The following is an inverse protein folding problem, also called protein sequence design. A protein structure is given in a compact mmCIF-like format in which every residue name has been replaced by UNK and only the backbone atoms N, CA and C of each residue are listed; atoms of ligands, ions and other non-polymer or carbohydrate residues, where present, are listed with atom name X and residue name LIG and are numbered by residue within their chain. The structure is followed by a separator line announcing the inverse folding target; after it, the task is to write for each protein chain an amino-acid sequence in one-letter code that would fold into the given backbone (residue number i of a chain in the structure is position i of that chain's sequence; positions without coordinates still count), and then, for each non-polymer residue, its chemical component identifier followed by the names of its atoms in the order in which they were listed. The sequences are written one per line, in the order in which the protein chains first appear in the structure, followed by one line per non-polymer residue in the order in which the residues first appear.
data_IF_964991513446
#
_entry.id   IF_964991513446
#
_cell.length_a   1.000
_cell.length_b   1.000
_cell.length_c   1.000
_cell.angle_alpha   90.00
_cell.angle_beta   90.00
_cell.angle_gamma   90.00
#
_symmetry.space_group_name_H-M   'P 1'
#
loop_
_entity.id
_entity.type
_entity.pdbx_description
1 polymer ?
#
# COMPACT_ATOMS: atom_id res chain seq x y z
N UNK A 1 -24.07 17.81 18.89
CA UNK A 1 -24.87 17.41 17.91
C UNK A 1 -24.09 16.16 17.25
N UNK A 2 -22.84 15.93 17.75
CA UNK A 2 -22.31 14.46 17.31
C UNK A 2 -22.72 13.50 17.81
N UNK A 3 -22.82 13.41 19.09
CA UNK A 3 -23.74 12.14 19.83
C UNK A 3 -25.05 11.57 19.27
N UNK A 4 -25.95 12.66 19.09
CA UNK A 4 -27.22 12.22 18.24
C UNK A 4 -26.89 11.56 16.88
N UNK A 5 -26.22 12.31 16.26
CA UNK A 5 -25.90 11.63 14.30
C UNK A 5 -25.36 10.14 14.96
N UNK A 6 -24.48 9.79 15.76
CA UNK A 6 -23.87 8.58 15.82
C UNK A 6 -24.89 7.18 16.42
N UNK A 7 -25.83 7.77 17.02
CA UNK A 7 -26.99 6.89 18.12
C UNK A 7 -27.97 6.79 16.94
N UNK A 8 -28.24 7.34 16.25
CA UNK A 8 -29.28 7.53 14.79
C UNK A 8 -28.65 6.43 13.93
N UNK A 9 -27.25 6.37 13.59
CA UNK A 9 -27.00 5.83 12.37
C UNK A 9 -26.86 4.23 12.80
N UNK A 10 -26.17 4.03 14.13
CA UNK A 10 -26.16 3.40 14.60
C UNK A 10 -27.38 1.91 14.79
N UNK A 11 -28.40 2.57 14.83
CA UNK A 11 -29.93 2.16 15.37
C UNK A 11 -30.10 1.69 13.35
N UNK A 12 -29.97 2.35 12.72
CA UNK A 12 -30.09 2.47 10.88
C UNK A 12 -29.52 1.37 10.39
N UNK A 13 -27.64 1.01 11.61
CA UNK A 13 -27.03 -0.35 10.65
C UNK A 13 -27.62 -1.36 11.17
N UNK A 14 -28.51 -1.29 12.53
CA UNK A 14 -28.76 -2.05 13.15
C UNK A 14 -29.75 -2.98 12.55
N UNK A 15 -31.10 -2.16 12.12
CA UNK A 15 -32.38 -2.36 11.13
C UNK A 15 -32.18 -2.60 9.81
N UNK A 16 -30.35 -2.27 9.46
CA UNK A 16 -30.07 -2.78 8.21
C UNK A 16 -30.29 -1.80 6.92
N UNK A 17 -30.66 -0.65 7.20
CA UNK A 17 -31.01 0.53 6.85
C UNK A 17 -29.64 1.14 5.96
N UNK A 18 -28.66 0.85 6.37
CA UNK A 18 -27.36 1.42 6.12
C UNK A 18 -26.14 0.10 6.34
N UNK A 19 -25.78 0.60 5.49
CA UNK A 19 -24.39 -0.57 5.60
C UNK A 19 -23.07 -0.28 6.37
N UNK A 20 -22.87 -1.16 7.20
CA UNK A 20 -22.07 -1.55 8.32
C UNK A 20 -20.57 -0.65 8.13
N UNK A 21 -19.98 0.33 9.03
CA UNK A 21 -19.32 1.68 8.73
C UNK A 21 -18.28 0.49 8.71
N UNK A 22 -17.16 0.67 7.77
CA UNK A 22 -15.86 0.27 7.83
C UNK A 22 -14.72 1.27 7.95
N UNK A 23 -14.43 1.24 9.44
CA UNK A 23 -13.78 2.22 9.91
C UNK A 23 -12.68 2.36 9.81
N UNK A 24 -11.63 1.74 9.06
CA UNK A 24 -10.30 1.28 8.67
C UNK A 24 -10.82 1.83 6.97
N UNK A 25 -11.49 1.87 6.11
CA UNK A 25 -11.89 2.86 5.43
C UNK A 25 -12.12 3.97 5.22
N UNK A 26 -13.03 4.46 6.10
CA UNK A 26 -13.02 5.93 6.56
C UNK A 26 -12.31 6.75 7.17
N UNK A 27 -11.04 5.96 7.84
CA UNK A 27 -9.77 6.71 8.71
C UNK A 27 -8.83 6.37 7.22
N UNK A 28 -8.57 5.62 6.23
CA UNK A 28 -8.25 5.94 5.23
C UNK A 28 -8.36 7.04 4.44
N UNK A 29 -9.23 7.61 4.03
CA UNK A 29 -10.97 8.35 3.50
C UNK A 29 -9.89 9.40 4.15
N UNK A 30 -10.15 10.10 5.23
CA UNK A 30 -10.23 11.00 5.67
C UNK A 30 -8.52 11.16 5.56
N UNK A 31 -7.53 10.23 5.73
CA UNK A 31 -6.21 10.40 5.72
C UNK A 31 -5.70 10.75 4.30
N UNK A 32 -6.22 10.14 2.80
CA UNK A 32 -5.93 10.85 2.14
C UNK A 32 -6.09 11.96 1.29
N UNK A 33 -7.38 12.95 1.90
CA UNK A 33 -8.01 13.83 1.95
C UNK A 33 -6.74 14.71 2.58
N UNK A 34 -6.45 14.29 3.67
CA UNK A 34 -5.68 15.57 4.67
C UNK A 34 -4.15 15.55 4.23
N UNK A 35 -3.82 14.49 3.41
CA UNK A 35 -2.58 14.10 2.82
C UNK A 35 -2.43 14.91 1.82
N UNK A 36 -3.43 14.96 0.71
CA UNK A 36 -3.33 15.43 -0.52
C UNK A 36 -3.24 17.04 -0.45
N UNK A 37 -4.21 17.72 0.48
CA UNK A 37 -4.44 19.06 0.91
C UNK A 37 -2.34 19.30 1.05
N UNK A 38 -1.66 18.55 1.81
CA UNK A 38 -0.29 19.37 1.80
C UNK A 38 0.31 18.91 0.84
N UNK A 39 0.11 18.71 -0.30
CA UNK A 39 1.46 18.21 -1.57
C UNK A 39 1.09 19.60 -1.76
N UNK A 40 1.97 19.51 -2.67
CA UNK A 40 2.26 20.55 -4.01
C UNK A 40 0.85 20.72 -5.10
N UNK A 41 0.01 21.76 -5.29
CA UNK A 41 -1.04 22.11 -6.01
C UNK A 41 -0.42 20.75 -7.11
N UNK A 42 0.04 20.96 -7.88
CA UNK A 42 1.04 20.03 -9.07
C UNK A 42 0.86 18.88 -8.46
N UNK A 43 1.49 18.66 -7.69
CA UNK A 43 1.32 16.78 -7.57
C UNK A 43 0.12 16.27 -6.61
N UNK A 44 -1.00 17.37 -6.54
CA UNK A 44 -2.43 16.80 -6.23
C UNK A 44 -2.42 16.38 -7.09
N UNK A 45 -2.48 17.59 -7.87
CA UNK A 45 -3.18 17.21 -9.53
C UNK A 45 -2.82 15.81 -10.30
N UNK A 46 -1.91 15.15 -10.15
CA UNK A 46 -1.28 14.28 -10.88
C UNK A 46 -2.38 13.01 -9.95
N UNK A 47 -1.87 13.14 -8.52
CA UNK A 47 -1.96 11.99 -7.58
C UNK A 47 -3.48 11.37 -7.25
N UNK A 48 -4.12 12.84 -7.16
CA UNK A 48 -5.94 12.82 -6.78
C UNK A 48 -6.30 11.62 -7.64
N UNK A 49 -6.43 11.46 -9.01
CA UNK A 49 -7.25 10.75 -9.71
C UNK A 49 -6.57 9.19 -9.41
N UNK A 50 -5.24 9.26 -9.28
CA UNK A 50 -4.88 7.70 -9.03
C UNK A 50 -5.45 7.23 -7.27
N UNK A 51 -5.31 8.08 -6.46
CA UNK A 51 -5.85 7.65 -5.26
C UNK A 51 -7.12 7.57 -4.80
N UNK A 52 -8.34 8.29 -6.00
CA UNK A 52 -9.52 8.46 -5.64
C UNK A 52 -10.14 7.36 -6.67
N UNK A 53 -9.71 6.67 -7.78
CA UNK A 53 -10.20 5.88 -9.20
C UNK A 53 -9.33 4.66 -8.32
N UNK A 54 -8.26 4.07 -8.22
CA UNK A 54 -7.59 3.34 -8.46
C UNK A 54 -7.56 2.87 -7.18
N UNK A 55 -6.47 3.80 -5.78
CA UNK A 55 -6.12 3.26 -4.94
C UNK A 55 -7.60 2.86 -4.01
N UNK A 56 -8.68 4.28 -3.33
CA UNK A 56 -9.59 3.88 -2.88
C UNK A 56 -10.81 3.26 -3.29
N UNK A 57 -11.33 3.16 -4.81
CA UNK A 57 -12.30 2.36 -5.16
C UNK A 57 -11.88 0.88 -5.21
N UNK A 58 -10.44 0.33 -4.94
CA UNK A 58 -10.63 -0.83 -4.53
C UNK A 58 -10.24 -1.42 -3.05
N UNK A 59 -9.64 -0.60 -2.74
CA UNK A 59 -10.33 -0.65 -0.91
C UNK A 59 -11.69 -1.04 -0.99
N UNK A 60 -12.89 0.26 -1.07
CA UNK A 60 -13.96 0.17 -1.10
C UNK A 60 -14.69 -0.90 -1.34
N UNK A 61 -14.05 -1.55 -2.52
CA UNK A 61 -14.58 -2.14 -2.99
C UNK A 61 -14.31 -4.17 -2.45
N UNK A 62 -13.32 -3.93 -1.90
CA UNK A 62 -12.83 -4.72 -1.07
C UNK A 62 -13.48 -4.90 0.16
N UNK A 63 -13.74 -3.95 1.06
CA UNK A 63 -14.40 -3.04 2.16
C UNK A 63 -16.35 -4.25 1.67
N UNK A 64 -17.01 -3.83 0.59
CA UNK A 64 -18.32 -4.61 0.74
C UNK A 64 -18.02 -6.38 0.61
N UNK A 65 -17.16 -6.92 0.99
CA UNK A 65 -16.69 -8.20 0.68
C UNK A 65 -16.28 -8.54 2.20
N UNK A 66 -15.31 -8.00 2.77
CA UNK A 66 -14.66 -8.01 3.60
C UNK A 66 -14.06 -7.31 4.41
N UNK A 67 -14.25 -6.62 5.84
CA UNK A 67 -13.38 -5.78 6.53
C UNK A 67 -12.33 -5.28 5.77
N UNK A 68 -11.94 -3.84 5.98
CA UNK A 68 -10.27 -3.25 5.80
C UNK A 68 -9.45 -3.48 6.71
N UNK A 69 -8.69 -4.41 6.70
CA UNK A 69 -7.56 -4.28 8.00
C UNK A 69 -6.95 -3.31 8.38
N UNK A 70 -6.07 -3.23 9.42
CA UNK A 70 -4.60 -2.17 9.08
C UNK A 70 -4.25 -2.07 7.96
N UNK A 71 -3.91 -3.48 7.88
CA UNK A 71 -2.52 -3.53 6.64
C UNK A 71 -2.94 -3.54 4.98
N UNK A 72 -3.86 -3.77 5.23
CA UNK A 72 -4.65 -2.97 3.43
C UNK A 72 -4.38 -1.50 3.44
N UNK A 73 -5.21 -0.93 5.04
CA UNK A 73 -4.88 0.63 4.86
C UNK A 73 -3.61 1.25 4.65
N UNK A 74 -2.67 0.35 5.70
CA UNK A 74 -1.51 0.83 5.50
C UNK A 74 -0.97 0.98 4.12
N UNK A 75 -1.00 -0.76 3.37
CA UNK A 75 -0.25 -0.63 2.20
C UNK A 75 -1.00 0.28 0.83
N UNK A 76 -2.43 0.67 1.25
CA UNK A 76 -2.97 1.74 0.32
C UNK A 76 -1.83 2.96 0.61
N UNK A 77 -2.24 3.54 2.07
CA UNK A 77 -0.91 4.70 2.13
C UNK A 77 -0.10 4.97 1.28
N UNK A 78 1.04 3.53 1.83
CA UNK A 78 2.48 3.61 1.33
C UNK A 78 2.46 3.81 -0.53
N UNK A 79 1.28 3.26 -0.96
CA UNK A 79 1.40 3.69 -2.68
C UNK A 79 0.70 4.56 -3.04
N UNK A 80 0.18 5.07 -1.95
CA UNK A 80 0.01 6.83 -2.41
C UNK A 80 1.68 7.74 -2.20
N UNK A 81 1.80 7.28 -1.30
CA UNK A 81 3.09 7.96 -0.59
C UNK A 81 4.48 7.68 -1.58
N UNK A 82 4.36 6.68 -2.11
CA UNK A 82 5.38 5.91 -2.89
C UNK A 82 5.27 7.19 -4.65
N UNK A 83 3.79 7.01 -5.20
CA UNK A 83 3.49 8.04 -5.94
C UNK A 83 4.25 9.61 -5.87
N UNK A 84 3.80 10.65 -4.74
CA UNK A 84 4.08 11.47 -4.33
C UNK A 84 5.54 11.37 -4.10
N UNK A 85 6.64 10.59 -3.75
CA UNK A 85 7.75 10.89 -3.24
C UNK A 85 8.54 10.46 -4.86
N UNK A 86 7.93 10.13 -6.11
CA UNK A 86 8.45 9.69 -7.45
C UNK A 86 7.83 11.07 -8.15
N UNK A 87 7.05 11.99 -8.16
CA UNK A 87 6.70 13.03 -8.58
C UNK A 87 7.87 13.93 -7.83
N UNK A 88 8.00 14.36 -6.52
CA UNK A 88 9.17 14.74 -6.22
C UNK A 88 10.46 14.62 -6.85
N UNK A 89 10.90 13.32 -6.93
CA UNK A 89 11.83 12.95 -7.84
C UNK A 89 12.41 13.54 -8.86
N UNK A 90 10.83 13.66 -9.43
CA UNK A 90 11.15 14.14 -10.84
C UNK A 90 11.19 15.29 -11.02
N UNK A 91 10.52 16.04 -9.97
CA UNK A 91 10.93 17.65 -10.16
C UNK A 91 12.19 17.85 -9.72
N UNK A 92 12.79 17.30 -8.72
CA UNK A 92 14.41 17.49 -8.31
C UNK A 92 15.20 17.41 -9.23
N UNK A 93 14.83 16.59 -10.63
CA UNK A 93 15.45 16.38 -11.21
C UNK A 93 15.51 17.74 -12.74
N UNK A 94 14.47 18.62 -12.25
CA UNK A 94 14.51 19.72 -12.85
C UNK A 94 13.59 19.68 -13.89
N UNK A 95 12.76 18.58 -13.97
CA UNK A 95 11.41 18.98 -15.22
C UNK A 95 10.27 18.29 -14.61
N UNK A 96 9.36 19.08 -15.22
CA UNK A 96 7.98 18.67 -14.64
C UNK A 96 7.32 17.30 -14.67
N UNK A 97 6.21 17.03 -14.81
CA UNK A 97 5.79 15.27 -14.58
C UNK A 97 6.07 15.08 -16.03
N UNK A 98 5.77 15.11 -17.16
CA UNK A 98 5.90 15.11 -18.45
C UNK A 98 7.49 14.65 -18.68
N UNK A 99 8.30 15.11 -18.01
CA UNK A 99 9.73 14.74 -18.18
C UNK A 99 9.80 13.03 -17.57
N UNK A 100 8.59 12.15 -16.83
CA UNK A 100 8.81 11.05 -16.69
C UNK A 100 9.17 10.02 -17.38
N UNK A 101 10.46 9.74 -17.45
CA UNK A 101 10.91 8.97 -18.82
C UNK A 101 11.21 7.19 -18.22
N UNK A 102 11.13 6.25 -18.84
CA UNK A 102 11.77 5.25 -18.28
C UNK A 102 13.16 5.32 -17.69
N UNK A 103 13.87 6.05 -17.99
CA UNK A 103 15.44 6.09 -16.82
C UNK A 103 15.47 6.59 -15.73
N UNK A 104 14.55 7.99 -15.72
CA UNK A 104 14.21 8.18 -14.38
C UNK A 104 13.70 7.52 -13.66
N UNK A 105 12.39 6.60 -13.43
CA UNK A 105 12.17 5.99 -12.96
C UNK A 105 13.15 4.53 -12.71
N UNK A 106 13.51 3.70 -13.50
CA UNK A 106 14.64 3.25 -13.09
C UNK A 106 15.83 3.62 -12.22
N UNK A 107 16.10 4.73 -12.22
CA UNK A 107 17.10 5.47 -11.14
C UNK A 107 16.26 5.79 -10.17
N UNK A 108 15.17 5.61 -10.19
CA UNK A 108 14.39 5.72 -8.45
C UNK A 108 14.17 4.74 -8.02
N UNK A 109 13.73 3.58 -8.99
CA UNK A 109 13.87 2.53 -8.33
C UNK A 109 14.69 1.45 -8.05
N UNK A 110 15.97 2.28 -8.45
CA UNK A 110 17.07 1.38 -7.83
C UNK A 110 17.94 2.19 -6.95
N UNK A 111 17.37 3.32 -6.41
CA UNK A 111 17.30 4.04 -4.96
C UNK A 111 16.45 3.74 -3.92
N UNK A 112 15.26 3.03 -4.16
CA UNK A 112 13.78 2.52 -3.69
C UNK A 112 13.86 1.03 -3.54
N UNK A 113 14.72 0.08 -4.17
CA UNK A 113 14.00 -1.17 -4.03
C UNK A 113 12.79 -1.91 -3.05
N UNK A 114 13.49 -1.83 -2.14
CA UNK A 114 12.32 -1.87 -1.17
C UNK A 114 10.76 -1.21 -1.10
N UNK A 115 10.47 -0.35 -2.53
CA UNK A 115 9.12 0.20 -2.50
C UNK A 115 8.78 0.29 -3.98
N UNK A 116 9.30 -0.51 -4.66
CA UNK A 116 9.35 -1.37 -6.25
C UNK A 116 7.85 -1.85 -6.06
N UNK A 117 6.79 -2.18 -5.36
CA UNK A 117 5.98 -2.88 -4.75
C UNK A 117 4.61 -2.29 -4.62
N UNK A 118 5.30 -0.82 -4.03
CA UNK A 118 4.13 -0.09 -3.71
C UNK A 118 4.27 1.15 -4.85
N UNK A 119 5.59 1.39 -5.89
CA UNK A 119 5.32 2.31 -6.77
C UNK A 119 4.10 1.47 -8.39
N UNK A 120 4.53 0.47 -8.18
CA UNK A 120 4.01 -0.44 -9.53
C UNK A 120 2.79 -0.27 -9.95
N UNK A 121 1.91 -0.03 -8.86
CA UNK A 121 -0.10 0.11 -9.20
C UNK A 121 0.11 1.80 -9.73
N UNK A 122 0.66 2.27 -8.93
CA UNK A 122 0.68 3.74 -9.57
C UNK A 122 1.73 3.61 -11.45
N UNK A 123 2.47 3.47 -11.81
CA UNK A 123 3.08 3.13 -13.15
C UNK A 123 2.44 1.94 -13.46
N UNK A 124 1.30 1.59 -13.25
CA UNK A 124 0.62 0.46 -14.27
C UNK A 124 -0.85 1.35 -14.62
N UNK A 125 -1.31 2.08 -13.47
CA UNK A 125 -2.31 3.00 -13.56
C UNK A 125 -2.01 4.49 -14.68
N UNK A 126 -0.85 4.46 -14.91
CA UNK A 126 -0.43 5.84 -15.45
C UNK A 126 -0.58 4.88 -17.07
N UNK A 127 -0.06 3.38 -17.35
CA UNK A 127 0.23 3.26 -18.47
C UNK A 127 -1.56 2.88 -18.99
N UNK A 128 -1.95 2.54 -18.08
CA UNK A 128 -3.77 2.39 -18.19
C UNK A 128 -4.86 3.42 -18.89
N UNK A 129 -4.11 4.78 -18.19
CA UNK A 129 -4.81 6.20 -18.96
C UNK A 129 -3.99 6.58 -19.95
N UNK A 130 -3.06 5.96 -20.82
CA UNK A 130 -2.64 6.13 -22.05
C UNK A 130 -1.40 7.58 -21.96
N UNK A 131 -1.21 8.12 -20.73
CA UNK A 131 -0.30 9.09 -20.64
C UNK A 131 0.93 8.63 -20.59
N UNK A 132 1.05 7.54 -20.32
CA UNK A 132 2.91 7.00 -20.16
C UNK A 132 2.52 5.50 -20.26
N UNK A 133 2.53 5.12 -21.73
CA UNK A 133 2.38 3.48 -22.19
C UNK A 133 3.85 2.85 -22.13
N UNK A 134 4.71 3.53 -22.38
CA UNK A 134 5.78 2.67 -22.13
C UNK A 134 6.52 2.43 -20.47
N UNK A 135 6.39 2.93 -19.90
CA UNK A 135 6.60 2.81 -18.45
C UNK A 135 6.84 1.26 -18.00
N UNK A 136 7.37 0.86 -17.55
CA UNK A 136 7.98 -0.57 -16.73
C UNK A 136 8.02 -0.45 -15.05
N UNK A 137 7.47 -1.37 -14.32
CA UNK A 137 8.67 -1.44 -13.21
C UNK A 137 8.83 -2.78 -13.22
N UNK A 138 10.05 -3.29 -13.59
CA UNK A 138 10.78 -4.69 -13.33
C UNK A 138 10.30 -5.35 -12.11
N UNK A 139 10.17 -5.81 -11.46
CA UNK A 139 9.67 -6.66 -10.61
C UNK A 139 11.14 -7.03 -10.11
N UNK A 140 11.86 -6.45 -9.67
CA UNK A 140 13.41 -6.86 -9.04
C UNK A 140 12.95 -8.52 -8.07
N UNK A 141 13.23 -9.45 -9.34
CA UNK A 141 13.13 -11.02 -8.23
C UNK A 141 13.07 -10.39 -7.04
N UNK A 142 12.10 -10.84 -6.42
CA UNK A 142 11.90 -10.92 -4.78
C UNK A 142 12.85 -12.01 -4.64
N UNK A 143 14.00 -11.89 -3.97
CA UNK A 143 14.73 -13.16 -3.32
C UNK A 143 13.78 -13.96 -2.76
N UNK A 144 13.82 -15.24 -3.38
CA UNK A 144 13.03 -16.43 -2.93
C UNK A 144 13.52 -16.28 -1.37
N UNK A 145 12.81 -15.99 -0.83
CA UNK A 145 12.86 -16.23 0.92
C UNK A 145 13.73 -17.46 1.00
N UNK A 146 14.97 -17.05 1.04
CA UNK A 146 15.93 -18.42 1.27
C UNK A 146 15.48 -19.20 1.88
N UNK A 147 15.21 -20.37 1.27
CA UNK A 147 14.65 -21.37 1.91
C UNK A 147 15.17 -21.41 3.58
N UNK A 148 14.78 -21.26 4.92
CA UNK A 148 14.81 -21.20 6.13
C UNK A 148 15.63 -22.65 6.35
N UNK A 149 17.00 -22.69 5.83
CA UNK A 149 17.13 -23.92 6.84
C UNK A 149 17.31 -24.04 7.83
N UNK A 150 16.04 -24.01 8.21
CA UNK A 150 15.64 -23.72 10.06
C UNK A 150 14.74 -25.28 10.66
N UNK A 151 14.60 -26.03 9.88
CA UNK A 151 13.71 -26.68 10.11
C UNK A 151 14.78 -27.91 10.95
N UNK A 152 16.01 -28.34 9.59
CA UNK A 152 16.78 -29.68 9.99
C UNK A 152 18.05 -28.94 11.77
N UNK A 153 18.35 -27.64 11.54
CA UNK A 153 19.00 -27.03 12.79
C UNK A 153 17.79 -27.55 14.14
N UNK A 154 16.65 -27.00 13.84
CA UNK A 154 15.42 -27.07 14.92
C UNK A 154 15.02 -28.11 15.08
N UNK A 155 15.27 -29.44 14.12
CA UNK A 155 15.03 -30.85 14.56
C UNK A 155 16.45 -32.07 15.01
N UNK A 156 17.46 -30.99 15.20
CA UNK A 156 18.62 -31.64 15.28
C UNK A 156 18.85 -31.21 16.60
N UNK A 157 18.63 -30.06 17.43
CA UNK A 157 18.46 -29.10 18.53
C UNK A 157 17.37 -30.03 19.42
N UNK A 158 16.71 -30.01 18.91
CA UNK A 158 15.20 -30.94 19.79
C UNK A 158 15.90 -32.57 19.93
N UNK A 159 16.26 -33.22 19.06
CA UNK A 159 16.96 -34.57 18.93
C UNK A 159 18.22 -34.76 20.04
N UNK A 160 19.39 -33.68 20.06
CA UNK A 160 19.86 -33.06 21.19
C UNK A 160 19.36 -33.00 22.63
N UNK A 161 18.44 -32.33 23.01
CA UNK A 161 17.84 -32.19 24.29
C UNK A 161 16.98 -33.67 24.70
N UNK A 162 16.68 -34.08 23.49
CA UNK A 162 15.77 -35.39 24.44
C UNK A 162 17.05 -36.81 24.25
N UNK A 163 18.27 -36.77 23.96
CA UNK A 163 19.48 -37.70 23.82
C UNK A 163 19.82 -37.17 25.50
N UNK A 164 20.18 -36.11 25.74
CA UNK A 164 20.56 -35.58 27.47
C UNK A 164 19.74 -36.02 28.66
N UNK A 165 18.52 -36.32 28.59
CA UNK A 165 17.95 -36.50 29.77
C UNK A 165 17.93 -37.84 30.31
N UNK A 166 18.67 -38.68 29.49
CA UNK A 166 18.62 -40.15 30.18
C UNK A 166 19.98 -40.73 30.48
N UNK A 167 20.88 -39.13 31.07
CA UNK A 167 22.03 -40.42 32.04
C UNK A 167 22.02 -39.29 33.66
N UNK A 168 20.73 -39.89 34.01
CA UNK A 168 21.04 -39.56 35.81
C UNK A 168 20.08 -40.25 36.57
N UNK A 169 20.55 -41.62 36.70
CA UNK A 169 20.38 -42.50 37.94
C UNK A 169 21.58 -42.86 38.64
#
# INVERSE_FOLDING_TARGET
PGQARHHLRALLVDVGVLPVRDEQTERLETWVDEYLIQLPSHHAAEITPYAQWKVLRTVRRRAGRRRTTVGVADSARERIRAAARLLQHVEQEGAGFSALTQEVLDRWVGGNAARTGDIAPFISWLRSTGQYPGLRVERGQQARPSEVSGEDEHHALVRTFIAGSDDTV
#
